data_IF_724014675937
#
_entry.id   IF_724014675937
#
_cell.length_a   1.000
_cell.length_b   1.000
_cell.length_c   1.000
_cell.angle_alpha   90.00
_cell.angle_beta   90.00
_cell.angle_gamma   90.00
#
_symmetry.space_group_name_H-M   'P 1'
#
loop_
_entity.id
_entity.type
_entity.pdbx_description
1 polymer ?
#
# COMPACT_ATOMS: atom_id res chain seq x y z
N UNK A 1 14.48 9.21 44.60
CA UNK A 1 14.71 10.57 43.65
C UNK A 1 14.71 9.96 42.00
N UNK A 2 13.30 10.44 41.51
CA UNK A 2 13.67 9.99 40.06
C UNK A 2 13.55 8.73 39.53
N UNK A 3 12.37 8.23 39.19
CA UNK A 3 12.03 7.16 37.66
C UNK A 3 10.92 7.80 37.11
N UNK A 4 10.58 8.33 35.91
CA UNK A 4 9.64 9.41 34.89
C UNK A 4 9.34 9.11 34.37
N UNK A 5 7.82 8.72 34.48
CA UNK A 5 7.15 8.79 32.98
C UNK A 5 7.24 7.78 32.32
N UNK A 6 6.17 6.39 32.20
CA UNK A 6 5.41 5.85 31.22
C UNK A 6 3.91 6.12 31.51
N UNK A 7 3.39 6.73 30.28
CA UNK A 7 2.07 7.22 30.79
C UNK A 7 1.25 5.97 30.84
N UNK A 8 0.25 6.19 31.75
CA UNK A 8 -1.00 5.60 31.55
C UNK A 8 -2.32 5.61 30.96
N UNK A 9 -2.48 5.56 29.80
CA UNK A 9 -3.08 5.42 28.51
C UNK A 9 -4.81 5.26 29.36
N UNK A 10 -5.44 5.79 29.62
CA UNK A 10 -7.05 5.77 30.17
C UNK A 10 -7.75 4.97 28.71
N UNK A 11 -8.66 4.16 29.23
CA UNK A 11 -9.49 3.25 29.14
C UNK A 11 -10.24 3.35 27.78
N UNK A 12 -10.92 4.52 27.87
CA UNK A 12 -11.77 5.56 26.84
C UNK A 12 -11.70 5.49 25.59
N UNK A 13 -9.91 5.46 24.90
CA UNK A 13 -9.10 5.91 23.79
C UNK A 13 -9.19 3.90 23.03
N UNK A 14 -9.82 3.18 23.46
CA UNK A 14 -9.57 2.15 23.26
C UNK A 14 -10.65 1.26 22.64
N UNK A 15 -11.38 2.22 21.58
CA UNK A 15 -12.44 1.49 20.50
C UNK A 15 -12.59 2.43 19.43
N UNK A 16 -11.62 1.39 18.41
CA UNK A 16 -12.27 1.65 16.90
C UNK A 16 -11.77 0.41 16.09
N UNK A 17 -13.06 -0.20 15.64
CA UNK A 17 -12.12 -1.76 15.00
C UNK A 17 -12.44 -1.57 13.49
N UNK A 18 -12.37 -2.31 12.68
CA UNK A 18 -11.48 -3.68 12.54
C UNK A 18 -10.95 -3.91 11.01
N UNK A 19 -9.67 -3.90 10.59
CA UNK A 19 -9.40 -4.51 9.19
C UNK A 19 -8.29 -4.79 9.39
N UNK A 20 -7.75 -5.68 9.54
CA UNK A 20 -6.47 -6.77 8.83
C UNK A 20 -5.41 -6.42 8.81
N UNK A 21 -4.80 -5.60 10.03
CA UNK A 21 -3.60 -5.35 10.29
C UNK A 21 -2.52 -6.01 11.34
N UNK A 22 -3.57 -6.14 12.21
CA UNK A 22 -2.33 -6.91 13.71
C UNK A 22 -2.07 -8.27 13.67
N UNK A 23 -1.64 -8.85 12.59
CA UNK A 23 -0.91 -10.18 12.60
C UNK A 23 0.51 -9.94 12.06
N UNK A 24 1.24 -8.50 12.45
CA UNK A 24 2.47 -8.53 12.90
C UNK A 24 3.08 -9.01 13.98
N UNK A 25 2.69 -10.77 13.86
CA UNK A 25 3.61 -11.05 15.58
C UNK A 25 4.79 -11.28 14.67
N UNK A 26 6.07 -10.45 15.79
CA UNK A 26 7.36 -11.06 15.47
C UNK A 26 7.59 -12.72 14.83
N UNK A 27 7.02 -13.46 13.94
CA UNK A 27 7.67 -14.49 13.89
C UNK A 27 9.16 -14.26 13.64
N UNK A 28 9.50 -14.81 14.61
CA UNK A 28 11.49 -14.96 15.14
C UNK A 28 11.17 -16.65 13.43
N UNK A 29 11.77 -15.58 12.28
CA UNK A 29 11.87 -16.30 11.24
C UNK A 29 13.27 -16.65 11.47
N UNK A 30 13.37 -17.92 12.23
CA UNK A 30 14.74 -18.45 12.56
C UNK A 30 15.56 -19.02 11.09
N UNK A 31 16.82 -18.49 11.01
CA UNK A 31 17.43 -18.94 10.11
C UNK A 31 17.76 -18.11 8.68
N UNK A 32 17.80 -17.06 8.90
CA UNK A 32 19.09 -16.23 7.41
C UNK A 32 19.99 -16.34 7.80
N UNK A 33 20.89 -17.06 7.65
CA UNK A 33 22.40 -17.13 7.90
C UNK A 33 22.63 -17.83 6.94
N UNK A 34 22.22 -17.08 5.21
CA UNK A 34 22.99 -17.95 4.40
C UNK A 34 24.83 -17.50 4.21
N UNK A 35 25.79 -18.24 4.26
CA UNK A 35 27.24 -17.54 3.85
C UNK A 35 27.54 -18.03 2.71
N UNK A 36 27.70 -17.03 1.61
CA UNK A 36 28.34 -17.30 0.60
C UNK A 36 29.35 -18.33 0.23
N UNK A 37 28.44 -19.35 -0.37
CA UNK A 37 28.83 -20.78 -0.37
C UNK A 37 28.02 -21.99 -0.12
N UNK A 38 26.73 -21.56 0.43
CA UNK A 38 25.79 -22.71 0.89
C UNK A 38 24.96 -23.23 0.05
N UNK A 39 25.02 -24.32 -0.68
CA UNK A 39 24.77 -25.04 -1.67
C UNK A 39 23.13 -25.39 -0.70
N UNK A 40 21.95 -25.32 -1.68
CA UNK A 40 21.05 -25.81 -1.50
C UNK A 40 20.97 -26.90 -1.99
N UNK A 41 20.41 -27.93 -0.95
CA UNK A 41 19.88 -29.19 -0.75
C UNK A 41 21.21 -29.91 -0.03
N UNK A 42 22.10 -29.36 0.30
CA UNK A 42 23.71 -30.02 0.88
C UNK A 42 22.92 -30.74 2.55
N UNK A 43 21.69 -30.79 3.00
CA UNK A 43 21.39 -31.03 4.40
C UNK A 43 21.24 -30.13 5.69
N UNK A 44 20.67 -30.64 6.38
CA UNK A 44 20.26 -29.75 7.59
C UNK A 44 21.26 -29.01 8.56
N UNK A 45 22.46 -28.95 8.40
CA UNK A 45 23.89 -28.67 8.87
C UNK A 45 24.79 -28.22 7.83
N UNK A 46 24.18 -27.93 6.71
CA UNK A 46 25.20 -27.62 5.71
C UNK A 46 24.55 -26.32 4.74
N UNK A 47 23.63 -25.55 5.31
CA UNK A 47 23.20 -24.12 5.13
C UNK A 47 21.91 -24.65 3.80
N UNK A 48 21.57 -26.06 4.29
CA UNK A 48 20.18 -26.43 3.78
C UNK A 48 19.30 -26.44 4.80
N UNK A 49 18.30 -25.69 4.68
CA UNK A 49 17.08 -25.88 6.15
C UNK A 49 16.40 -27.34 6.22
N UNK A 50 15.91 -27.67 7.03
CA UNK A 50 15.31 -28.42 7.15
C UNK A 50 14.09 -28.54 6.44
N UNK A 51 14.10 -30.00 5.38
CA UNK A 51 13.23 -29.46 4.09
C UNK A 51 12.93 -31.18 3.86
N UNK A 52 12.79 -32.15 5.17
CA UNK A 52 12.52 -33.27 4.92
C UNK A 52 13.53 -34.58 4.48
N UNK A 53 13.28 -35.84 4.78
CA UNK A 53 14.33 -36.46 4.92
C UNK A 53 15.11 -36.97 3.67
N UNK A 54 14.20 -36.36 2.40
CA UNK A 54 15.48 -36.40 1.18
C UNK A 54 16.43 -35.33 1.32
N UNK A 55 15.75 -33.72 1.25
CA UNK A 55 16.59 -32.77 1.67
C UNK A 55 17.48 -32.70 2.50
N UNK A 56 17.10 -33.09 3.77
CA UNK A 56 17.87 -33.44 4.71
C UNK A 56 19.39 -34.39 4.81
N UNK A 57 18.63 -35.31 4.35
CA UNK A 57 20.15 -36.73 3.91
C UNK A 57 21.01 -35.40 3.03
N UNK A 58 21.09 -34.93 2.31
CA UNK A 58 22.01 -34.19 1.57
C UNK A 58 22.35 -35.16 0.28
N UNK A 59 22.19 -35.62 -0.33
CA UNK A 59 22.34 -36.42 -1.52
C UNK A 59 21.95 -35.49 -2.94
N UNK A 60 22.61 -36.21 -4.49
CA UNK A 60 21.80 -36.06 -5.61
C UNK A 60 20.43 -35.42 -5.64
N UNK A 61 19.90 -36.16 -5.23
CA UNK A 61 18.21 -36.12 -4.93
C UNK A 61 17.97 -35.02 -4.19
N UNK A 62 18.85 -34.39 -3.18
CA UNK A 62 18.22 -33.42 -2.23
C UNK A 62 18.61 -32.30 -3.01
N UNK A 63 19.85 -32.42 -3.64
CA UNK A 63 19.96 -30.65 -4.18
C UNK A 63 19.53 -30.59 -5.84
N UNK A 64 18.72 -31.40 -6.13
CA UNK A 64 17.93 -31.91 -7.70
C UNK A 64 16.33 -30.95 -7.07
N UNK A 65 15.93 -31.52 -6.01
CA UNK A 65 14.61 -31.01 -5.72
C UNK A 65 14.63 -29.54 -5.05
N UNK A 66 16.06 -29.25 -4.03
CA UNK A 66 16.15 -27.57 -3.96
C UNK A 66 16.16 -26.69 -5.07
N UNK A 67 16.83 -27.23 -6.39
CA UNK A 67 16.81 -26.05 -7.74
C UNK A 67 15.60 -26.28 -7.95
N UNK A 68 14.44 -27.38 -8.38
CA UNK A 68 12.94 -27.02 -8.58
C UNK A 68 12.21 -26.70 -7.99
N UNK A 69 12.11 -26.65 -6.40
CA UNK A 69 11.63 -26.03 -5.62
C UNK A 69 12.03 -24.48 -5.52
N UNK A 70 13.09 -24.15 -5.97
CA UNK A 70 13.56 -22.55 -6.26
C UNK A 70 13.24 -21.97 -7.38
N UNK A 71 13.07 -22.74 -8.85
CA UNK A 71 12.52 -22.43 -10.03
C UNK A 71 10.71 -22.13 -10.06
N UNK A 72 10.35 -22.66 -9.04
CA UNK A 72 9.05 -22.71 -9.06
C UNK A 72 8.55 -21.47 -8.14
N UNK A 73 9.71 -21.50 -6.97
CA UNK A 73 9.20 -20.30 -6.03
C UNK A 73 9.43 -18.79 -7.08
N UNK A 74 10.79 -18.99 -7.31
CA UNK A 74 11.29 -17.93 -8.43
C UNK A 74 10.04 -17.37 -9.58
N UNK A 75 9.65 -18.64 -10.25
CA UNK A 75 8.46 -18.29 -10.96
C UNK A 75 6.99 -17.87 -10.57
N UNK A 76 6.49 -17.96 -9.22
CA UNK A 76 5.95 -17.32 -8.43
C UNK A 76 6.17 -16.34 -8.09
N UNK A 77 7.12 -16.07 -7.44
CA UNK A 77 7.61 -14.64 -7.18
C UNK A 77 7.46 -13.70 -7.90
N UNK A 78 7.92 -13.57 -9.58
CA UNK A 78 7.48 -13.47 -10.79
C UNK A 78 6.51 -12.84 -11.12
N UNK A 79 5.40 -13.87 -11.40
CA UNK A 79 3.98 -13.70 -11.36
C UNK A 79 3.22 -13.16 -10.32
N UNK A 80 3.88 -12.78 -8.84
CA UNK A 80 3.10 -11.79 -7.83
C UNK A 80 3.72 -10.71 -8.10
N UNK A 81 4.38 -10.13 -9.04
CA UNK A 81 5.61 -9.14 -8.90
C UNK A 81 4.54 -8.18 -10.67
N UNK A 82 4.33 -9.16 -11.01
CA UNK A 82 3.78 -8.83 -12.28
C UNK A 82 2.21 -8.93 -12.05
N UNK A 83 1.79 -9.14 -11.31
CA UNK A 83 -0.17 -8.99 -11.01
C UNK A 83 0.11 -7.29 -9.63
N UNK A 84 1.04 -7.41 -9.31
CA UNK A 84 1.43 -6.15 -8.27
C UNK A 84 0.99 -4.80 -9.01
N UNK A 85 2.07 -5.42 -10.55
CA UNK A 85 2.40 -4.21 -11.36
C UNK A 85 1.18 -3.47 -12.07
N UNK A 86 0.44 -4.71 -12.41
CA UNK A 86 -0.97 -4.40 -12.96
C UNK A 86 -1.96 -3.86 -11.98
N UNK A 87 -2.00 -4.29 -11.21
CA UNK A 87 -2.86 -3.52 -10.07
C UNK A 87 -2.65 -2.19 -9.70
N UNK A 88 -1.55 -1.69 -9.50
CA UNK A 88 -1.15 -0.13 -9.34
C UNK A 88 -1.12 0.40 -10.42
N UNK A 89 -1.10 -0.32 -11.92
CA UNK A 89 -1.21 0.78 -13.32
C UNK A 89 -2.55 1.15 -13.03
N UNK A 90 -3.35 0.05 -12.76
CA UNK A 90 -5.20 0.53 -12.78
C UNK A 90 -5.72 1.17 -11.99
N UNK A 91 -4.77 1.19 -10.69
CA UNK A 91 -5.33 2.49 -9.74
C UNK A 91 -4.78 3.98 -10.28
N UNK A 92 -3.35 4.02 -10.69
CA UNK A 92 -2.88 5.08 -11.56
C UNK A 92 -4.18 5.67 -12.22
N UNK A 93 -4.49 4.81 -13.27
CA UNK A 93 -5.89 5.30 -14.43
C UNK A 93 -6.78 5.37 -13.73
N UNK A 94 -7.70 5.00 -12.40
CA UNK A 94 -8.55 5.02 -12.16
C UNK A 94 -8.42 6.41 -10.86
N UNK A 95 -7.47 6.89 -10.81
CA UNK A 95 -7.02 8.40 -10.07
C UNK A 95 -7.09 9.45 -10.84
N UNK A 96 -6.64 9.27 -12.17
CA UNK A 96 -6.70 10.17 -13.41
C UNK A 96 -8.01 10.34 -13.40
N UNK A 97 -8.70 9.45 -13.72
CA UNK A 97 -9.50 10.14 -14.23
C UNK A 97 -10.52 10.63 -13.11
N UNK A 98 -10.72 10.48 -11.57
CA UNK A 98 -11.52 10.78 -10.47
C UNK A 98 -10.89 12.16 -10.83
N UNK A 99 -9.67 12.32 -10.98
CA UNK A 99 -8.92 13.98 -11.05
C UNK A 99 -9.56 14.61 -12.07
N UNK A 100 -9.88 13.69 -13.90
CA UNK A 100 -10.19 14.92 -14.88
C UNK A 100 -11.76 15.31 -14.58
N UNK A 101 -12.37 13.87 -13.70
CA UNK A 101 -14.20 14.07 -12.95
C UNK A 101 -14.24 15.55 -11.85
N UNK A 102 -13.13 15.30 -11.25
CA UNK A 102 -12.83 16.44 -10.22
C UNK A 102 -12.48 18.05 -10.95
N UNK A 103 -12.04 17.99 -11.79
CA UNK A 103 -11.61 19.01 -12.77
C UNK A 103 -12.84 19.85 -13.65
N UNK A 104 -13.05 19.16 -14.31
CA UNK A 104 -14.47 19.34 -14.67
C UNK A 104 -15.67 20.32 -14.01
N UNK A 105 -15.96 19.82 -12.79
CA UNK A 105 -16.79 20.05 -11.72
C UNK A 105 -16.67 21.50 -11.37
N UNK A 106 -15.41 21.52 -11.19
CA UNK A 106 -14.53 23.06 -10.70
C UNK A 106 -14.77 24.04 -11.41
N UNK A 107 -14.44 23.56 -13.07
CA UNK A 107 -14.52 24.58 -14.08
C UNK A 107 -16.18 24.86 -14.00
N UNK A 108 -17.21 23.92 -14.09
CA UNK A 108 -18.35 24.00 -13.71
C UNK A 108 -18.87 24.80 -12.97
N UNK A 109 -18.63 24.95 -11.55
CA UNK A 109 -18.64 25.72 -10.68
C UNK A 109 -18.15 27.12 -11.02
N UNK A 110 -17.13 27.27 -11.21
CA UNK A 110 -16.12 29.07 -11.61
C UNK A 110 -17.15 29.25 -12.66
N UNK A 111 -17.62 28.97 -13.85
CA UNK A 111 -18.23 29.64 -14.98
C UNK A 111 -19.41 30.09 -13.81
N UNK A 112 -20.19 28.98 -12.93
CA UNK A 112 -21.48 29.18 -11.99
C UNK A 112 -21.48 30.82 -11.69
N UNK A 113 -20.35 30.84 -10.65
CA UNK A 113 -19.84 31.96 -10.08
C UNK A 113 -19.72 33.00 -11.28
N UNK A 114 -19.08 33.08 -11.99
CA UNK A 114 -18.75 34.29 -13.14
C UNK A 114 -20.69 34.55 -13.38
N UNK A 115 -21.18 33.71 -14.16
CA UNK A 115 -22.58 33.86 -14.25
C UNK A 115 -23.39 34.54 -13.08
N UNK A 116 -23.72 34.19 -11.77
CA UNK A 116 -23.93 34.82 -10.41
C UNK A 116 -23.33 36.05 -10.23
N UNK A 117 -22.01 36.19 -10.38
CA UNK A 117 -21.16 37.76 -10.08
C UNK A 117 -22.02 39.01 -11.11
N UNK A 118 -22.27 38.49 -12.82
CA UNK A 118 -22.39 39.32 -13.79
C UNK A 118 -23.98 39.64 -13.43
N UNK A 119 -24.94 38.69 -12.70
CA UNK A 119 -26.12 39.29 -12.54
C UNK A 119 -26.20 40.10 -11.00
N UNK A 120 -25.66 39.39 -10.14
CA UNK A 120 -25.52 40.94 -9.09
C UNK A 120 -24.49 42.43 -9.38
N UNK A 121 -23.85 42.49 -10.34
CA UNK A 121 -23.61 43.77 -10.52
C UNK A 121 -24.21 44.09 -11.73
N UNK A 122 -25.08 43.56 -12.41
CA UNK A 122 -26.28 44.33 -13.20
C UNK A 122 -27.14 44.53 -12.32
N UNK A 123 -27.67 43.91 -11.64
CA UNK A 123 -28.81 44.42 -10.49
C UNK A 123 -28.46 45.48 -9.27
N UNK A 124 -26.82 45.82 -9.09
CA UNK A 124 -26.81 46.69 -8.63
C UNK A 124 -26.53 47.68 -9.33
N UNK A 125 -26.18 48.28 -10.69
CA UNK A 125 -25.94 49.09 -11.67
C UNK A 125 -27.95 49.88 -11.59
N UNK A 126 -28.57 48.54 -11.69
CA UNK A 126 -29.97 48.61 -11.89
C UNK A 126 -30.46 49.77 -10.70
N UNK A 127 -30.10 49.18 -9.83
CA UNK A 127 -30.34 49.92 -8.62
C UNK A 127 -29.72 51.49 -8.15
N UNK A 128 -28.50 51.11 -8.18
CA UNK A 128 -27.88 52.56 -8.63
C UNK A 128 -28.43 54.14 -9.52
N UNK A 129 -28.81 53.34 -11.01
CA UNK A 129 -29.56 54.19 -11.74
C UNK A 129 -31.21 54.56 -10.91
N UNK A 130 -31.88 53.83 -10.42
CA UNK A 130 -33.38 54.37 -9.82
C UNK A 130 -33.08 55.68 -8.63
N UNK A 131 -31.75 55.56 -7.77
CA UNK A 131 -31.18 56.48 -7.17
C UNK A 131 -30.96 57.61 -7.85
N UNK A 132 -30.90 57.88 -8.65
CA UNK A 132 -30.47 59.02 -9.43
C UNK A 132 -32.15 59.92 -10.15
N UNK A 133 -33.15 59.04 -10.24
CA UNK A 133 -34.39 59.29 -10.77
C UNK A 133 -35.28 60.10 -9.62
N UNK A 134 -34.64 59.82 -8.41
CA UNK A 134 -35.54 60.47 -7.42
C UNK A 134 -34.69 62.05 -6.74
#
# INVERSE_FOLDING_TARGET
MLTSGFAFIPAFLRRASPTSIDILKPVVIGCYRMYPGDELGRGVAKGGGKGGVVRDAGGSFGKREAALEEEYFHRKNLEQLKDLKKHLVDEVKFHEEQIERHKVILYVDESMFTNKLAIVEALRKSLEQLDEIE
#
